data_IF_349027869130
#
_entry.id   IF_349027869130
#
_cell.length_a   1.000
_cell.length_b   1.000
_cell.length_c   1.000
_cell.angle_alpha   90.00
_cell.angle_beta   90.00
_cell.angle_gamma   90.00
#
_symmetry.space_group_name_H-M   'P 1'
#
loop_
_entity.id
_entity.type
_entity.pdbx_description
1 polymer ?
#
# COMPACT_ATOMS: atom_id res chain seq x y z
N UNK A 1 21.82 8.23 3.80
CA UNK A 1 21.11 7.57 3.47
C UNK A 1 20.88 6.88 3.51
N UNK A 2 21.00 6.94 4.08
CA UNK A 2 20.84 5.25 3.77
C UNK A 2 19.76 5.62 3.07
N UNK A 3 19.95 6.25 3.33
CA UNK A 3 18.87 6.26 2.84
C UNK A 3 19.00 6.06 1.36
N UNK A 4 19.39 5.82 0.96
CA UNK A 4 19.15 5.00 -0.53
C UNK A 4 18.63 3.97 -0.67
N UNK A 5 18.51 3.38 0.81
CA UNK A 5 17.18 1.90 0.33
C UNK A 5 15.66 2.10 1.13
N UNK A 6 15.30 3.27 1.70
CA UNK A 6 14.55 3.17 1.81
C UNK A 6 13.79 4.11 1.50
N UNK A 7 12.18 3.89 1.22
CA UNK A 7 11.16 4.71 0.33
C UNK A 7 9.76 4.91 0.95
N UNK A 8 9.21 5.98 1.03
CA UNK A 8 7.78 5.45 2.03
C UNK A 8 7.29 6.79 0.42
N UNK A 9 5.86 6.49 1.10
CA UNK A 9 4.87 7.92 0.50
C UNK A 9 4.01 7.56 0.58
N UNK A 10 2.83 8.74 0.94
CA UNK A 10 1.36 8.61 1.30
C UNK A 10 0.23 8.39 -0.03
N UNK A 11 -0.55 8.02 0.00
CA UNK A 11 -1.56 7.68 -1.22
C UNK A 11 -2.57 7.67 -0.38
N UNK A 12 -3.66 8.21 -1.49
CA UNK A 12 -5.02 8.59 -0.24
C UNK A 12 -5.84 7.39 -1.38
N UNK A 13 -6.71 6.55 -0.73
CA UNK A 13 -7.93 5.53 -0.87
C UNK A 13 -8.74 6.44 -1.85
N UNK A 14 -9.31 6.63 -3.05
CA UNK A 14 -10.46 6.64 -3.48
C UNK A 14 -11.70 6.11 -3.85
N UNK A 15 -11.29 4.49 -3.69
CA UNK A 15 -12.32 3.46 -3.74
C UNK A 15 -13.67 4.05 -2.81
N UNK A 16 -14.84 3.81 -3.45
CA UNK A 16 -15.90 4.15 -2.81
C UNK A 16 -15.82 3.78 -1.37
N UNK A 17 -15.98 2.68 -1.55
CA UNK A 17 -16.17 1.60 -0.04
C UNK A 17 -14.67 1.18 0.61
N UNK A 18 -13.44 1.55 0.23
CA UNK A 18 -11.70 1.84 0.74
C UNK A 18 -11.68 0.53 -0.21
N UNK A 19 -10.62 -0.29 0.97
CA UNK A 19 -9.84 -0.81 0.68
C UNK A 19 -10.68 -2.81 1.20
N UNK A 20 -11.60 -2.68 0.65
CA UNK A 20 -11.99 -4.27 1.09
C UNK A 20 -11.27 -5.52 -0.23
N UNK A 21 -11.47 -6.38 -0.13
CA UNK A 21 -11.32 -7.42 -0.68
C UNK A 21 -10.98 -7.55 -1.77
N UNK A 22 -11.61 -6.96 -2.69
CA UNK A 22 -10.85 -7.00 -4.62
C UNK A 22 -10.32 -6.08 -4.31
N UNK A 23 -10.12 -5.06 -3.91
CA UNK A 23 -8.87 -3.58 -4.66
C UNK A 23 -8.23 -4.26 -3.29
N UNK A 24 -8.09 -4.84 -2.11
CA UNK A 24 -7.07 -5.41 -1.33
C UNK A 24 -6.33 -6.24 -2.00
N UNK A 25 -6.90 -6.96 -2.53
CA UNK A 25 -6.36 -8.42 -3.61
C UNK A 25 -5.27 -7.47 -4.04
N UNK A 26 -5.86 -6.38 -5.11
CA UNK A 26 -4.79 -5.95 -6.18
C UNK A 26 -3.91 -5.29 -5.40
N UNK A 27 -4.11 -4.55 -4.10
CA UNK A 27 -2.82 -3.93 -3.62
C UNK A 27 -1.96 -5.17 -3.52
N UNK A 28 -2.05 -5.83 -2.94
CA UNK A 28 -1.28 -7.01 -2.08
C UNK A 28 -0.54 -7.60 -3.45
N UNK A 29 -1.78 -7.88 -4.71
CA UNK A 29 -0.66 -8.53 -5.51
C UNK A 29 0.34 -7.65 -6.50
N UNK A 30 -0.25 -6.49 -6.31
CA UNK A 30 1.00 -5.18 -6.65
C UNK A 30 2.27 -5.15 -5.85
N UNK A 31 1.93 -5.77 -4.51
CA UNK A 31 3.66 -5.23 -3.31
C UNK A 31 3.96 -6.52 -3.85
N UNK A 32 3.40 -7.78 -4.15
CA UNK A 32 4.01 -9.34 -4.23
C UNK A 32 5.42 -9.35 -5.71
N UNK A 33 4.60 -8.03 -6.95
CA UNK A 33 5.66 -7.94 -8.14
C UNK A 33 7.18 -8.05 -7.52
N UNK A 34 7.49 -7.15 -6.03
CA UNK A 34 8.36 -6.29 -6.09
C UNK A 34 9.54 -7.45 -4.46
N UNK A 35 10.27 -8.33 -4.79
CA UNK A 35 11.39 -8.49 -3.56
C UNK A 35 11.51 -7.68 -2.34
N UNK A 36 11.81 -6.22 -2.41
CA UNK A 36 11.77 -5.45 -1.31
C UNK A 36 10.21 -5.63 -0.27
N UNK A 37 10.96 -5.42 0.63
CA UNK A 37 10.09 -5.45 1.75
C UNK A 37 9.25 -4.11 2.30
N UNK A 38 7.56 -4.39 2.00
CA UNK A 38 6.61 -3.32 1.77
C UNK A 38 5.76 -3.39 3.09
N UNK A 39 5.81 -2.29 3.55
CA UNK A 39 4.82 -2.20 4.68
C UNK A 39 4.17 -1.25 4.92
N UNK A 40 2.47 -1.43 4.82
CA UNK A 40 1.24 -0.13 5.09
C UNK A 40 1.20 0.10 5.96
N UNK A 41 0.46 1.17 6.31
CA UNK A 41 -0.11 1.68 7.90
C UNK A 41 -1.40 2.73 7.48
N UNK A 42 -2.56 2.74 7.95
CA UNK A 42 -3.71 3.69 8.09
C UNK A 42 -3.26 4.69 9.10
N UNK A 43 -2.98 5.65 8.61
CA UNK A 43 -2.69 7.10 8.77
C UNK A 43 -3.84 7.29 9.49
N UNK A 44 -5.26 7.39 9.36
CA UNK A 44 -6.52 7.74 9.40
C UNK A 44 -7.20 6.57 10.88
N UNK A 45 -6.34 5.43 10.88
CA UNK A 45 -6.71 4.44 11.76
C UNK A 45 -5.79 4.53 13.08
N UNK A 46 -5.10 3.50 12.93
CA UNK A 46 -4.19 3.31 14.59
C UNK A 46 -2.76 3.55 14.21
N UNK A 47 -2.87 3.81 12.89
CA UNK A 47 -1.20 4.12 12.75
C UNK A 47 -0.09 2.44 12.54
N UNK A 48 -0.91 1.44 12.68
CA UNK A 48 0.35 0.41 13.21
C UNK A 48 0.35 0.14 11.83
N UNK A 49 1.76 -0.43 11.50
CA UNK A 49 2.44 -1.08 10.06
C UNK A 49 2.39 -2.28 10.27
N UNK A 50 1.99 -2.38 8.84
CA UNK A 50 1.74 -4.15 8.58
C UNK A 50 2.18 -4.53 7.17
N UNK A 51 2.40 -5.94 7.05
CA UNK A 51 2.87 -6.46 5.89
C UNK A 51 1.91 -6.58 4.37
N UNK A 52 2.85 -5.52 3.85
CA UNK A 52 1.48 -5.25 2.35
C UNK A 52 1.50 -6.37 1.52
N UNK A 53 2.18 -7.68 1.59
CA UNK A 53 2.16 -8.51 1.14
C UNK A 53 1.18 -9.85 1.61
N UNK A 54 0.78 -9.33 2.92
CA UNK A 54 -0.61 -10.28 3.78
C UNK A 54 -2.00 -9.20 2.89
N UNK A 55 -2.73 -10.32 2.81
CA UNK A 55 -3.94 -9.70 2.44
C UNK A 55 -4.98 -9.52 3.69
N UNK A 56 -4.71 -10.38 4.12
CA UNK A 56 -5.60 -10.45 5.89
C UNK A 56 -4.71 -9.28 6.33
N UNK A 57 -3.77 -9.45 7.12
CA UNK A 57 -3.57 -7.86 7.01
C UNK A 57 -3.86 -6.44 6.87
N UNK A 58 -3.57 -6.32 5.31
CA UNK A 58 -4.38 -5.23 4.91
C UNK A 58 -5.49 -4.83 5.21
N UNK A 59 -6.38 -6.13 5.00
CA UNK A 59 -7.83 -5.73 4.94
C UNK A 59 -8.38 -5.46 6.52
N UNK A 60 -7.56 -5.86 7.76
CA UNK A 60 -7.00 -5.60 8.72
C UNK A 60 -7.52 -4.21 9.33
N UNK A 61 -6.46 -3.37 8.33
CA UNK A 61 -6.59 -1.91 8.63
C UNK A 61 -7.64 -1.31 8.57
N UNK A 62 -8.80 -1.77 8.04
CA UNK A 62 -10.01 -0.85 7.92
C UNK A 62 -10.13 0.15 6.91
N UNK A 63 -9.37 0.46 6.34
CA UNK A 63 -9.09 1.40 5.26
C UNK A 63 -10.21 1.87 4.89
N UNK A 64 -11.19 2.95 4.72
CA UNK A 64 -12.61 3.22 3.97
C UNK A 64 -11.65 4.56 3.08
N UNK A 65 -12.91 4.99 2.32
CA UNK A 65 -12.52 6.01 1.04
C UNK A 65 -12.10 7.06 2.20
N UNK A 66 -11.34 7.67 1.23
CA UNK A 66 -10.57 8.51 1.77
C UNK A 66 -9.31 8.73 2.62
N UNK A 67 -8.95 7.42 3.29
CA UNK A 67 -8.51 7.49 4.39
C UNK A 67 -6.80 7.26 3.67
N UNK A 68 -6.10 7.85 3.87
CA UNK A 68 -4.49 7.99 3.82
C UNK A 68 -3.68 6.79 4.12
N UNK A 69 -2.85 6.32 2.91
CA UNK A 69 -2.21 5.03 3.38
C UNK A 69 -0.70 5.54 3.49
N UNK A 70 0.32 4.98 4.56
CA UNK A 70 1.87 5.47 3.83
C UNK A 70 2.39 4.04 4.25
N UNK A 71 3.02 4.18 2.94
CA UNK A 71 3.86 3.10 2.75
C UNK A 71 5.07 2.96 2.73
N UNK A 72 6.00 1.95 3.10
CA UNK A 72 7.52 1.90 3.48
C UNK A 72 7.73 0.89 2.80
N UNK A 73 9.23 0.68 1.99
CA UNK A 73 9.18 -0.08 1.17
C UNK A 73 11.31 0.09 1.64
N UNK A 74 11.73 -0.91 1.78
CA UNK A 74 12.88 -1.21 1.50
C UNK A 74 13.87 -2.39 0.88
N UNK A 75 14.63 -2.43 0.09
CA UNK A 75 15.53 -3.12 -0.88
C UNK A 75 15.82 -2.59 -2.26
N UNK A 76 16.42 -3.59 -2.71
CA UNK A 76 16.57 -2.86 -4.23
C UNK A 76 16.06 -2.28 -5.19
N UNK A 77 14.79 -2.71 -5.32
CA UNK A 77 13.54 -2.28 -5.85
C UNK A 77 12.93 -1.58 -5.55
N UNK A 78 12.57 -1.26 -4.11
CA UNK A 78 12.09 0.18 -2.88
C UNK A 78 11.00 1.08 -4.17
N UNK A 79 12.22 2.16 -4.83
CA UNK A 79 11.31 2.89 -5.25
C UNK A 79 10.42 2.38 -6.33
N UNK A 80 11.01 1.41 -7.20
CA UNK A 80 10.18 1.34 -8.38
C UNK A 80 8.78 0.52 -7.38
N UNK A 81 8.72 -0.17 -6.51
CA UNK A 81 7.75 -1.00 -6.08
C UNK A 81 6.50 0.13 -5.36
N UNK A 82 7.59 1.53 -4.89
CA UNK A 82 6.43 2.40 -4.12
C UNK A 82 5.90 2.81 -5.03
N UNK A 83 6.54 3.17 -6.35
CA UNK A 83 6.08 4.10 -7.49
C UNK A 83 4.98 3.34 -8.14
N UNK A 84 5.06 1.68 -8.46
CA UNK A 84 4.61 1.38 -9.00
C UNK A 84 2.57 0.87 -8.31
N UNK A 85 2.38 0.72 -6.47
CA UNK A 85 2.00 0.84 -5.92
C UNK A 85 0.80 1.89 -5.98
N UNK A 86 1.79 3.24 -6.30
CA UNK A 86 0.88 4.39 -6.38
C UNK A 86 -0.13 4.60 -7.44
N UNK A 87 0.65 4.11 -8.36
CA UNK A 87 -0.15 3.82 -9.80
C UNK A 87 -1.27 3.03 -9.72
N UNK A 88 -1.06 1.71 -9.15
CA UNK A 88 -2.02 0.77 -8.91
C UNK A 88 -3.20 1.80 -8.20
N UNK A 89 -3.07 2.30 -7.15
CA UNK A 89 -3.96 3.44 -6.01
C UNK A 89 -4.66 4.43 -6.96
N UNK A 90 -3.82 4.91 -7.47
CA UNK A 90 -4.17 6.19 -8.72
C UNK A 90 -5.42 5.51 -9.54
N UNK A 91 -5.15 4.46 -10.21
CA UNK A 91 -5.66 3.72 -11.46
C UNK A 91 -6.97 3.29 -10.97
N UNK A 92 -7.27 3.21 -9.19
CA UNK A 92 -8.32 2.28 -8.72
C UNK A 92 -8.14 1.02 -7.75
N UNK A 93 -7.48 0.91 -7.96
CA UNK A 93 -6.90 -0.59 -8.19
C UNK A 93 -8.07 -1.59 -8.87
N UNK A 94 -8.67 -1.87 -9.42
CA UNK A 94 -9.55 -2.53 -10.64
C UNK A 94 -10.76 -2.01 -10.39
N UNK A 95 -11.19 -1.10 -9.69
CA UNK A 95 -12.48 -0.62 -9.54
C UNK A 95 -12.71 0.68 -10.33
N UNK A 96 -11.61 1.36 -10.44
CA UNK A 96 -11.67 2.41 -11.17
C UNK A 96 -12.46 3.61 -11.58
#
# INVERSE_FOLDING_TARGET
AAEGSDNQAIFKIKNAHGLHARPGAMLVAEAKKFDAAIRVSNLDGDGKEVNAKSLMKVIALGVKHGHQLQFTAEGDDAAQAIESIGKAIASGLGEG
#
